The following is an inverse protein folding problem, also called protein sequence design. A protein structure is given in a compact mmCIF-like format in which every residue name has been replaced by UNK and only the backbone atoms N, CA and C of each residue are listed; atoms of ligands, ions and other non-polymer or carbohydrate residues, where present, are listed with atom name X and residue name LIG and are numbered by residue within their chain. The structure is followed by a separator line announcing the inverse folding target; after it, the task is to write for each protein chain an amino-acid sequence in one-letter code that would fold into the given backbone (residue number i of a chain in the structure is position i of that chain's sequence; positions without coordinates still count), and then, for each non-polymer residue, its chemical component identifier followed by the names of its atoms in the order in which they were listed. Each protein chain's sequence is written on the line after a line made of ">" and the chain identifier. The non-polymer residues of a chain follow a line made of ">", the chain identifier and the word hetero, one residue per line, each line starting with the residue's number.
data_IF_996915132495
#
_entry.id   IF_996915132495
#
_cell.length_a   1.000
_cell.length_b   1.000
_cell.length_c   1.000
_cell.angle_alpha   90.00
_cell.angle_beta   90.00
_cell.angle_gamma   90.00
#
_symmetry.space_group_name_H-M   'P 1'
#
loop_
_entity.id
_entity.type
_entity.pdbx_description
1 polymer ?
#
# COMPACT_ATOMS: atom_id res chain seq x y z
N UNK A 1 -14.84 1.06 8.95
CA UNK A 1 -13.58 1.17 8.40
C UNK A 1 -13.65 0.20 6.93
N UNK A 2 -13.22 0.19 5.98
CA UNK A 2 -12.32 -0.57 5.51
C UNK A 2 -11.89 -1.82 5.94
N UNK A 3 -12.24 -2.99 5.69
CA UNK A 3 -12.00 -4.19 6.53
C UNK A 3 -10.88 -4.73 5.88
N UNK A 4 -9.23 -5.17 5.77
CA UNK A 4 -8.65 -5.59 5.49
C UNK A 4 -8.31 -7.32 5.84
N UNK A 5 -8.27 -8.41 5.08
CA UNK A 5 -7.83 -9.63 6.54
C UNK A 5 -6.76 -9.23 6.81
N UNK A 6 -6.28 -9.77 8.70
CA UNK A 6 -4.77 -9.54 8.58
C UNK A 6 -4.16 -8.36 9.05
N UNK A 7 -5.48 -7.43 8.81
CA UNK A 7 -5.37 -6.03 9.13
C UNK A 7 -3.78 -5.58 10.03
N UNK A 8 -3.71 -6.80 11.19
CA UNK A 8 -3.29 -6.54 12.22
C UNK A 8 -1.34 -7.03 12.38
N UNK A 9 -1.39 -7.67 10.99
CA UNK A 9 -0.09 -7.87 10.31
C UNK A 9 0.46 -6.84 9.46
N UNK A 10 -0.35 -5.67 9.04
CA UNK A 10 0.07 -4.46 8.57
C UNK A 10 0.95 -3.83 9.09
N UNK A 11 2.52 -3.39 9.26
CA UNK A 11 3.46 -3.19 9.95
C UNK A 11 4.36 -2.22 8.87
N UNK A 12 4.62 -1.17 8.63
CA UNK A 12 5.48 0.15 8.01
C UNK A 12 5.48 1.04 9.36
N UNK A 13 6.47 0.72 9.65
CA UNK A 13 7.19 2.03 10.54
C UNK A 13 7.66 3.08 9.70
N UNK A 14 6.91 4.05 10.44
CA UNK A 14 7.00 5.67 9.79
C UNK A 14 7.07 6.51 10.83
N UNK A 15 7.66 7.66 10.09
CA UNK A 15 7.28 8.77 11.14
C UNK A 15 6.28 9.54 10.29
N UNK A 16 5.27 10.23 11.06
CA UNK A 16 4.06 10.92 10.69
C UNK A 16 4.51 12.16 10.77
N UNK A 17 4.66 12.47 9.16
CA UNK A 17 5.99 13.46 8.59
C UNK A 17 5.22 14.81 8.86
N UNK A 18 4.50 15.28 8.21
CA UNK A 18 3.45 16.06 7.96
C UNK A 18 1.75 15.92 7.42
N UNK A 19 1.10 16.61 8.03
CA UNK A 19 -0.69 16.75 7.91
C UNK A 19 -0.23 18.05 6.27
N UNK A 20 -0.87 17.54 5.57
CA UNK A 20 -1.25 18.79 4.38
C UNK A 20 -2.52 18.86 4.21
N UNK A 21 -3.46 20.29 4.75
CA UNK A 21 -4.98 20.61 4.44
C UNK A 21 -5.11 20.56 2.92
N UNK A 22 -6.65 19.82 2.44
CA UNK A 22 -6.84 19.69 1.30
C UNK A 22 -6.87 21.18 1.08
N UNK A 23 -6.99 21.13 -0.14
CA UNK A 23 -7.09 22.63 -1.50
C UNK A 23 -9.12 23.18 -1.10
N UNK A 24 -9.34 24.18 -0.74
CA UNK A 24 -10.80 24.89 -0.90
C UNK A 24 -11.01 24.04 -2.44
N UNK A 25 -12.71 23.73 -2.66
CA UNK A 25 -12.79 23.53 -3.77
C UNK A 25 -13.93 24.66 -3.84
N UNK A 26 -14.01 24.99 -5.42
CA UNK A 26 -15.22 25.79 -5.87
C UNK A 26 -16.58 26.05 -5.47
N UNK A 27 -17.05 24.58 -4.61
CA UNK A 27 -18.63 24.40 -4.16
C UNK A 27 -18.59 24.93 -2.53
N UNK A 28 -17.32 25.31 -1.89
CA UNK A 28 -17.17 25.72 -1.04
C UNK A 28 -16.65 24.40 0.13
N UNK A 29 -16.60 23.00 -0.45
CA UNK A 29 -15.58 22.01 0.49
C UNK A 29 -14.34 22.19 0.18
N UNK A 30 -13.55 21.33 0.64
CA UNK A 30 -12.49 20.73 0.79
C UNK A 30 -12.00 19.52 0.10
N UNK A 31 -10.69 19.67 -0.74
CA UNK A 31 -10.52 18.48 -0.82
C UNK A 31 -9.66 17.31 0.42
N UNK A 32 -9.09 16.18 0.07
CA UNK A 32 -9.57 15.53 1.17
C UNK A 32 -7.97 15.84 1.39
N UNK A 33 -7.37 15.52 3.06
CA UNK A 33 -5.79 15.94 3.16
C UNK A 33 -5.32 14.50 2.87
N UNK A 34 -3.58 15.69 2.91
CA UNK A 34 -2.61 14.35 2.17
C UNK A 34 -1.84 14.13 3.59
N UNK A 35 -1.95 12.80 4.18
CA UNK A 35 -0.72 12.56 5.35
C UNK A 35 0.54 12.19 4.50
N UNK A 36 1.31 12.63 5.17
CA UNK A 36 2.67 12.51 4.69
C UNK A 36 3.41 11.65 5.99
N UNK A 37 4.11 10.47 5.67
CA UNK A 37 4.78 9.50 6.20
C UNK A 37 5.87 9.45 5.83
N UNK A 38 7.18 9.74 6.74
CA UNK A 38 8.64 9.30 6.20
C UNK A 38 9.13 8.07 6.75
N UNK A 39 9.36 7.13 5.47
CA UNK A 39 9.16 5.57 6.03
C UNK A 39 10.31 4.95 5.72
N UNK A 40 11.37 6.10 5.39
CA UNK A 40 13.24 5.70 5.43
C UNK A 40 13.45 5.28 3.58
N UNK A 41 12.62 6.05 2.80
CA UNK A 41 12.85 6.11 1.31
C UNK A 41 13.49 7.44 1.16
N UNK A 42 14.26 7.33 0.15
CA UNK A 42 14.31 9.15 0.11
C UNK A 42 13.31 10.18 -0.38
N UNK A 43 12.02 9.73 -0.95
CA UNK A 43 11.00 10.04 -1.10
C UNK A 43 9.80 9.75 0.06
N UNK A 44 9.43 10.65 1.15
CA UNK A 44 8.11 9.96 2.01
C UNK A 44 6.86 9.67 0.73
N UNK A 45 5.95 9.10 1.32
CA UNK A 45 4.51 8.70 0.88
C UNK A 45 3.58 9.32 1.37
N UNK A 46 2.97 10.07 0.64
CA UNK A 46 1.67 10.46 0.64
C UNK A 46 0.97 9.82 0.83
N UNK A 47 -0.15 9.69 1.40
CA UNK A 47 -1.33 8.99 1.82
C UNK A 47 -2.75 9.72 2.14
N UNK A 48 -4.05 9.32 1.02
CA UNK A 48 -5.02 9.79 1.26
C UNK A 48 -5.66 9.24 2.25
N UNK A 49 -6.42 9.97 3.86
CA UNK A 49 -6.75 9.11 4.52
C UNK A 49 -8.64 9.74 4.45
N UNK A 50 -8.78 8.23 3.60
CA UNK A 50 -10.69 8.93 3.27
C UNK A 50 -11.64 8.78 4.33
N UNK A 51 -11.03 7.90 5.49
CA UNK A 51 -12.09 7.43 6.39
C UNK A 51 -11.67 7.76 7.91
N UNK A 52 -10.90 9.07 7.87
CA UNK A 52 -10.23 9.98 9.03
C UNK A 52 -9.82 8.69 10.21
N UNK A 53 -8.69 8.35 9.89
CA UNK A 53 -8.41 7.34 11.01
C UNK A 53 -7.40 7.40 11.38
N UNK A 54 -6.73 8.35 10.41
CA UNK A 54 -5.43 8.99 11.23
C UNK A 54 -5.57 10.54 11.97
N UNK A 55 -5.47 10.56 13.58
CA UNK A 55 -5.53 11.96 14.04
C UNK A 55 -4.51 12.80 13.97
N UNK A 56 -4.75 13.68 13.17
CA UNK A 56 -3.76 14.97 12.96
C UNK A 56 -2.63 15.86 13.92
N UNK A 57 -2.84 15.26 15.47
CA UNK A 57 -2.15 15.59 16.50
C UNK A 57 -1.13 14.52 16.40
N UNK A 58 -1.01 13.73 15.91
CA UNK A 58 -0.01 12.50 15.83
C UNK A 58 1.40 13.30 14.45
N UNK A 59 1.33 14.22 13.99
CA UNK A 59 2.11 14.87 13.32
C UNK A 59 3.48 14.99 14.11
N UNK A 60 4.32 14.64 13.44
CA UNK A 60 5.77 14.85 14.40
C UNK A 60 6.05 13.39 14.67
N UNK A 61 4.77 12.37 15.26
CA UNK A 61 5.64 10.96 15.68
C UNK A 61 5.43 10.06 15.05
N UNK A 62 6.57 8.79 15.53
CA UNK A 62 7.37 7.81 15.49
C UNK A 62 6.17 6.69 15.64
N UNK A 63 6.34 5.73 14.42
CA UNK A 63 4.95 4.93 15.16
C UNK A 63 4.63 3.57 13.56
N UNK A 64 3.86 2.98 13.68
CA UNK A 64 3.80 2.26 12.62
C UNK A 64 2.21 2.57 11.72
N UNK A 65 2.52 3.05 10.68
CA UNK A 65 1.29 2.80 9.35
C UNK A 65 0.95 1.32 8.77
N UNK A 66 -0.58 1.65 9.20
CA UNK A 66 -0.99 0.12 8.32
C UNK A 66 -1.74 0.81 7.09
N UNK A 67 -0.61 0.33 5.70
CA UNK A 67 -0.84 0.82 4.55
C UNK A 67 -1.82 -0.43 3.83
N UNK A 68 -2.51 -0.11 3.06
CA UNK A 68 -2.86 -0.68 1.52
C UNK A 68 -2.87 -0.47 0.23
N UNK A 69 -2.51 -0.63 -0.66
CA UNK A 69 -2.00 -0.75 -1.97
C UNK A 69 -3.36 -1.06 -2.15
N UNK A 70 -4.05 -0.11 -3.34
CA UNK A 70 -5.36 -0.52 -3.97
C UNK A 70 -5.51 -0.11 -5.49
N UNK A 71 -5.80 -0.97 -6.15
CA UNK A 71 -6.24 -0.88 -7.62
C UNK A 71 -4.92 -1.30 -8.06
N UNK A 72 -4.00 -2.09 -7.64
CA UNK A 72 -2.63 -2.28 -8.18
C UNK A 72 -2.65 -2.82 -9.04
N UNK A 73 -1.50 -2.58 -9.98
CA UNK A 73 -0.98 -3.77 -11.37
C UNK A 73 -0.16 -4.82 -10.76
N UNK A 74 -0.33 -5.66 -10.74
CA UNK A 74 0.52 -7.00 -10.06
C UNK A 74 1.46 -7.55 -11.04
N UNK A 75 2.85 -8.36 -10.69
CA UNK A 75 3.65 -8.67 -11.86
C UNK A 75 4.65 -9.38 -11.21
N UNK A 76 5.00 -10.85 -11.75
CA UNK A 76 5.85 -11.73 -10.93
C UNK A 76 7.02 -10.62 -10.93
N UNK A 77 8.23 -11.16 -10.24
CA UNK A 77 9.48 -10.41 -10.19
C UNK A 77 10.65 -11.72 -10.87
N UNK A 78 10.96 -11.21 -12.21
CA UNK A 78 12.06 -12.60 -12.90
C UNK A 78 12.81 -12.95 -11.88
N UNK A 79 13.46 -14.36 -11.69
CA UNK A 79 13.82 -14.81 -10.92
C UNK A 79 15.69 -14.03 -11.05
N UNK A 80 16.36 -14.54 -10.07
CA UNK A 80 17.67 -13.70 -10.57
C UNK A 80 17.53 -11.92 -10.02
N UNK A 81 16.48 -11.38 -10.57
CA UNK A 81 16.34 -9.88 -10.05
C UNK A 81 15.08 -9.47 -8.54
N UNK A 82 15.12 -10.86 -7.91
CA UNK A 82 14.31 -10.39 -7.22
C UNK A 82 14.64 -9.64 -5.84
N UNK A 83 14.00 -8.87 -5.30
CA UNK A 83 14.24 -7.70 -4.26
C UNK A 83 13.13 -6.92 -3.46
N UNK A 84 13.59 -6.76 -2.61
CA UNK A 84 12.55 -5.98 -1.92
C UNK A 84 12.68 -4.39 -1.86
N UNK A 85 11.96 -3.77 -2.28
CA UNK A 85 11.75 -1.87 -2.58
C UNK A 85 10.18 -1.45 -2.48
N UNK A 86 10.36 0.08 -2.10
CA UNK A 86 9.48 1.09 -2.00
C UNK A 86 10.14 2.07 -3.20
N UNK A 87 9.67 2.12 -4.49
CA UNK A 87 10.27 3.43 -5.32
C UNK A 87 9.36 4.18 -5.69
N UNK A 88 9.65 5.42 -5.91
CA UNK A 88 8.34 6.76 -6.03
C UNK A 88 8.51 7.02 -7.82
N UNK A 89 7.26 7.61 -7.58
CA UNK A 89 7.06 7.32 -9.21
C UNK A 89 8.13 8.60 -9.32
N UNK A 90 8.35 8.90 -10.83
CA UNK A 90 9.56 9.64 -11.19
C UNK A 90 9.12 11.05 -11.23
N UNK A 91 7.46 11.34 -11.30
CA UNK A 91 6.92 12.27 -11.26
C UNK A 91 7.17 13.21 -9.76
N UNK A 92 7.61 12.71 -8.91
CA UNK A 92 7.59 13.17 -7.23
C UNK A 92 8.52 14.11 -6.97
N UNK A 93 9.54 14.66 -8.05
CA UNK A 93 10.07 15.58 -7.78
C UNK A 93 10.75 16.70 -6.22
N UNK A 94 10.62 15.77 -5.33
CA UNK A 94 11.11 16.37 -3.96
C UNK A 94 9.61 16.27 -2.79
N UNK A 95 8.28 16.03 -3.47
CA UNK A 95 6.98 15.98 -3.10
C UNK A 95 6.70 14.68 -2.46
N UNK A 96 6.09 14.45 -1.84
CA UNK A 96 5.72 12.78 -1.58
C UNK A 96 5.01 12.18 -2.08
N UNK A 97 5.73 10.90 -2.65
CA UNK A 97 5.09 9.41 -3.46
C UNK A 97 3.85 9.21 -2.65
N UNK A 98 2.67 9.52 -4.14
CA UNK A 98 1.22 8.81 -3.86
C UNK A 98 0.83 8.07 -4.60
N UNK A 99 1.70 7.55 -5.17
CA UNK A 99 1.36 5.83 -5.91
C UNK A 99 3.51 5.39 -6.13
N UNK A 100 3.93 5.24 -5.18
CA UNK A 100 4.87 3.99 -5.36
C UNK A 100 4.95 2.94 -5.68
N UNK A 101 5.90 2.34 -6.69
CA UNK A 101 5.94 0.98 -7.17
C UNK A 101 6.33 0.05 -5.32
N UNK A 102 5.84 -0.89 -5.25
CA UNK A 102 6.60 -1.53 -4.45
C UNK A 102 6.90 -3.30 -4.66
N UNK A 103 7.96 -3.86 -4.55
CA UNK A 103 9.17 -4.74 -4.54
C UNK A 103 8.75 -5.32 -3.85
N UNK A 104 8.77 -6.81 -3.57
CA UNK A 104 8.30 -7.64 -1.94
C UNK A 104 8.14 -8.99 -2.60
N UNK A 105 8.07 -9.97 -1.39
CA UNK A 105 7.90 -11.04 -0.93
C UNK A 105 6.36 -11.29 -0.60
N UNK A 106 5.56 -12.16 -1.30
CA UNK A 106 4.30 -12.25 -0.39
C UNK A 106 4.86 -13.34 0.81
N UNK A 107 4.08 -12.96 1.44
CA UNK A 107 3.91 -13.69 3.05
C UNK A 107 2.55 -14.00 2.98
N UNK A 108 1.41 -13.61 2.75
CA UNK A 108 0.29 -14.82 2.61
C UNK A 108 -1.23 -14.27 1.44
N UNK A 109 -1.72 -14.50 1.13
CA UNK A 109 -2.52 -14.32 0.35
C UNK A 109 -4.06 -14.75 0.98
N UNK A 110 -4.53 -14.14 1.75
CA UNK A 110 -5.78 -14.48 2.61
C UNK A 110 -7.12 -14.60 1.87
N UNK A 111 -7.06 -13.81 0.61
CA UNK A 111 -8.30 -13.95 -0.65
C UNK A 111 -7.92 -13.83 -2.34
N UNK A 112 -8.40 -15.01 -2.46
CA UNK A 112 -8.06 -15.32 -4.21
C UNK A 112 -9.30 -16.25 -4.46
N UNK A 113 -10.47 -14.82 -5.06
CA UNK A 113 -11.78 -14.86 -5.49
C UNK A 113 -11.54 -15.20 -7.22
N UNK A 114 -11.76 -16.25 -8.24
CA UNK A 114 -11.76 -15.98 -8.82
C UNK A 114 -12.81 -15.97 -9.60
N UNK A 115 -13.50 -15.21 -10.86
CA UNK A 115 -14.61 -15.35 -11.21
C UNK A 115 -14.71 -15.90 -12.64
N UNK A 116 -15.09 -16.47 -13.23
CA UNK A 116 -15.34 -17.39 -14.75
C UNK A 116 -16.91 -17.68 -14.88
N UNK A 117 -17.21 -16.78 -15.76
CA UNK A 117 -18.41 -16.66 -16.67
C UNK A 117 -18.82 -17.00 -17.88
N UNK A 118 -19.94 -16.46 -18.11
CA UNK A 118 -20.24 -16.17 -19.60
C UNK A 118 -19.83 -14.92 -20.45
N UNK A 119 -18.70 -14.01 -19.87
CA UNK A 119 -17.84 -13.07 -20.85
C UNK A 119 -16.75 -13.74 -21.30
N UNK A 120 -16.39 -12.76 -21.92
CA UNK A 120 -15.28 -13.56 -22.67
C UNK A 120 -13.52 -13.01 -21.57
N UNK A 121 -14.09 -12.90 -20.75
CA UNK A 121 -12.76 -12.39 -20.01
C UNK A 121 -12.85 -12.98 -17.94
N UNK A 122 -11.97 -13.65 -17.97
CA UNK A 122 -12.01 -13.63 -16.43
C UNK A 122 -11.63 -12.39 -15.66
N UNK A 123 -12.29 -12.87 -14.54
CA UNK A 123 -12.00 -11.90 -13.39
C UNK A 123 -11.46 -11.76 -12.15
N UNK A 124 -10.45 -11.34 -11.70
CA UNK A 124 -9.74 -12.13 -9.87
C UNK A 124 -10.15 -10.94 -9.04
N UNK A 125 -10.69 -11.23 -8.06
CA UNK A 125 -9.87 -10.43 -6.69
C UNK A 125 -8.84 -10.93 -5.63
N UNK A 126 -7.99 -10.43 -5.41
CA UNK A 126 -7.33 -10.60 -4.18
C UNK A 126 -6.66 -9.81 -3.22
N UNK A 127 -6.43 -10.28 -1.84
CA UNK A 127 -5.96 -9.61 -1.45
C UNK A 127 -4.59 -10.42 -0.88
N UNK A 128 -3.45 -10.05 -0.41
CA UNK A 128 -2.35 -10.45 0.19
C UNK A 128 -1.81 -9.43 0.71
N UNK A 129 -0.55 -10.22 1.52
CA UNK A 129 0.34 -9.06 2.42
C UNK A 129 2.15 -9.37 1.98
N UNK A 130 2.53 -8.26 1.66
CA UNK A 130 3.72 -8.27 1.03
C UNK A 130 4.69 -7.40 1.78
N UNK A 131 5.90 -8.16 1.92
CA UNK A 131 6.84 -7.67 2.52
C UNK A 131 7.96 -7.08 1.87
N UNK A 132 8.32 -5.25 1.99
CA UNK A 132 9.11 -4.59 1.24
C UNK A 132 10.16 -4.27 2.11
N UNK A 133 10.58 -5.55 2.59
CA UNK A 133 11.65 -5.14 3.39
C UNK A 133 12.25 -4.14 4.71
N UNK A 134 11.35 -2.89 4.47
CA UNK A 134 10.97 -2.13 5.09
C UNK A 134 10.16 -2.01 6.13
N UNK A 135 9.20 -3.12 5.66
CA UNK A 135 7.98 -3.57 6.57
C UNK A 135 6.74 -4.27 5.84
N UNK A 136 5.77 -4.34 6.44
CA UNK A 136 4.54 -5.45 5.44
C UNK A 136 3.81 -4.42 5.54
N UNK A 137 3.04 -4.44 4.01
CA UNK A 137 1.94 -3.30 3.21
C UNK A 137 0.82 -4.68 2.99
N UNK A 138 -0.30 -4.06 2.96
CA UNK A 138 -1.60 -4.81 2.27
C UNK A 138 -1.67 -4.83 0.66
N UNK A 139 -2.00 -5.86 0.08
CA UNK A 139 -2.56 -5.18 -1.40
C UNK A 139 -3.65 -5.72 -1.84
N UNK A 140 -4.62 -5.01 -2.12
CA UNK A 140 -5.80 -5.43 -2.56
C UNK A 140 -6.24 -4.76 -3.75
N UNK A 141 -6.43 -6.06 -5.27
CA UNK A 141 -6.27 -5.62 -6.35
C UNK A 141 -7.46 -6.42 -6.90
N UNK A 142 -8.38 -5.90 -7.90
CA UNK A 142 -8.85 -6.44 -9.22
C UNK A 142 -8.64 -6.43 -10.44
N UNK A 143 -8.38 -7.54 -11.06
CA UNK A 143 -7.81 -7.99 -12.30
C UNK A 143 -8.89 -8.38 -12.71
N UNK A 144 -8.33 -7.99 -14.25
CA UNK A 144 -9.35 -8.29 -15.71
C UNK A 144 -8.57 -8.97 -16.83
N UNK A 145 -8.07 -10.04 -17.52
CA UNK A 145 -7.88 -10.05 -18.38
C UNK A 145 -8.69 -11.12 -18.96
N UNK A 146 -8.70 -11.40 -20.42
CA UNK A 146 -8.93 -12.85 -21.39
C UNK A 146 -8.45 -14.12 -20.73
N UNK A 147 -7.11 -14.05 -20.26
CA UNK A 147 -6.35 -15.29 -19.57
C UNK A 147 -5.78 -14.76 -18.45
N UNK A 148 -6.21 -14.34 -17.35
CA UNK A 148 -5.24 -14.72 -15.90
C UNK A 148 -3.96 -15.35 -15.97
N UNK A 149 -3.66 -16.18 -15.62
CA UNK A 149 -2.54 -17.18 -15.81
C UNK A 149 -2.20 -16.73 -16.53
N UNK A 150 -2.18 -16.33 -17.80
CA UNK A 150 -1.19 -15.63 -19.01
C UNK A 150 -0.45 -14.39 -18.73
N UNK A 151 -1.58 -13.44 -18.14
CA UNK A 151 -1.26 -12.45 -17.97
C UNK A 151 -0.31 -12.54 -16.40
N UNK A 152 -0.66 -13.08 -15.42
CA UNK A 152 0.38 -13.01 -13.85
C UNK A 152 1.51 -13.70 -14.27
N UNK A 153 1.84 -14.76 -15.54
CA UNK A 153 3.10 -15.76 -15.26
C UNK A 153 2.30 -17.02 -14.67
N UNK A 154 1.51 -17.50 -14.26
CA UNK A 154 0.92 -18.40 -12.76
C UNK A 154 -0.49 -18.47 -13.09
N UNK A 155 -0.86 -19.54 -12.30
CA UNK A 155 -2.40 -19.45 -12.12
C UNK A 155 -2.92 -18.80 -10.98
N UNK A 156 -1.96 -18.99 -10.04
CA UNK A 156 -2.18 -18.12 -8.70
C UNK A 156 -0.82 -17.76 -7.81
N UNK A 157 -1.00 -16.57 -7.05
CA UNK A 157 -0.16 -15.63 -6.51
C UNK A 157 -0.02 -17.24 -4.91
N UNK A 158 0.72 -17.20 -4.43
CA UNK A 158 1.15 -17.86 -3.34
C UNK A 158 2.58 -17.24 -2.92
N UNK A 159 2.02 -17.85 -1.49
CA UNK A 159 3.22 -17.55 -0.12
C UNK A 159 4.91 -17.59 -0.85
N UNK A 160 5.83 -16.84 -0.35
CA UNK A 160 6.85 -16.87 -1.11
C UNK A 160 7.36 -16.20 -2.51
N UNK A 161 6.12 -16.37 -3.21
CA UNK A 161 6.47 -15.57 -4.49
C UNK A 161 6.62 -14.04 -4.56
N UNK A 162 7.89 -13.85 -5.43
CA UNK A 162 8.25 -12.48 -5.95
C UNK A 162 7.36 -11.49 -6.33
N UNK A 163 7.03 -10.32 -6.13
CA UNK A 163 6.00 -9.40 -6.79
C UNK A 163 6.55 -8.16 -6.84
N UNK A 164 5.76 -7.33 -8.11
CA UNK A 164 5.69 -5.86 -8.34
C UNK A 164 4.26 -5.77 -8.04
N UNK A 165 4.51 -4.50 -7.63
CA UNK A 165 3.23 -3.87 -7.22
C UNK A 165 2.99 -2.61 -7.61
N UNK A 166 2.21 -1.92 -8.99
CA UNK A 166 2.62 -0.60 -9.41
C UNK A 166 1.34 -0.41 -9.81
N UNK A 167 0.77 1.50 -10.00
CA UNK A 167 -0.19 1.89 -10.39
C UNK A 167 -0.82 1.93 -9.24
N UNK A 168 -0.46 1.80 -7.80
CA UNK A 168 -1.24 1.59 -6.69
C UNK A 168 -2.24 3.42 -6.16
N UNK A 169 -3.23 2.75 -5.47
CA UNK A 169 -3.66 3.74 -4.61
C UNK A 169 -3.43 3.40 -2.93
N UNK A 170 -2.43 4.42 -2.58
CA UNK A 170 -2.50 3.80 -0.78
C UNK A 170 -4.02 4.71 -0.16
N UNK A 171 -4.45 3.31 0.85
CA UNK A 171 -5.02 3.98 1.78
C UNK A 171 -4.35 3.24 3.25
N UNK A 172 -5.40 3.89 4.42
CA UNK A 172 -4.42 4.20 5.67
C UNK A 172 -5.65 2.97 6.17
N UNK A 173 -5.31 2.35 7.52
CA UNK A 173 -6.23 1.83 7.79
C UNK A 173 -5.70 2.23 9.58
N UNK A 174 -4.72 3.00 9.98
CA UNK A 174 -4.25 3.37 11.00
C UNK A 174 -2.94 3.80 10.72
N UNK A 175 -2.59 4.46 11.71
CA UNK A 175 -1.27 4.96 12.86
C UNK A 175 -1.37 4.90 13.91
N UNK A 176 0.12 3.72 14.56
CA UNK A 176 0.18 3.63 15.87
C UNK A 176 1.02 4.00 16.65
N UNK A 177 1.13 5.11 17.03
CA UNK A 177 2.43 6.04 18.06
C UNK A 177 3.23 5.01 18.64
N UNK A 178 4.31 4.93 18.58
CA UNK A 178 5.23 4.38 18.87
C UNK A 178 5.20 4.64 20.73
N UNK A 179 5.04 3.75 21.84
CA UNK A 179 5.02 4.19 22.83
C UNK A 179 6.35 5.23 23.10
N UNK A 180 6.61 6.33 23.94
CA UNK A 180 8.00 7.07 24.06
C UNK A 180 9.01 6.14 25.01
N UNK A 181 9.84 5.67 24.38
CA UNK A 181 10.90 5.40 25.50
C UNK A 181 11.30 5.87 26.22
N UNK A 182 10.78 5.83 27.52
CA UNK A 182 11.21 7.08 28.57
C UNK A 182 12.96 6.29 28.50
N UNK A 183 14.01 7.53 28.34
CA UNK A 183 15.12 7.17 28.37
C UNK A 183 15.24 7.17 30.26
N UNK A 184 15.68 5.98 30.45
CA UNK A 184 16.13 5.63 31.98
C UNK A 184 15.84 6.20 33.29
N UNK A 185 14.77 5.65 34.02
CA UNK A 185 15.28 5.21 35.43
C UNK A 185 16.29 5.73 36.33
#
# INVERSE_FOLDING_TARGET
>A
MPRFPHAESLHLPATFARYVPGRPHPDGRRYLPLLVFDVGTDVPIGVVDRHHLVDPELEGKRGTARLVFLLSTVTLQPEGEQHQALVPEPASRGMASTAPEAFGRVIAVPTWEEQRGTLAYESLYTELLLDIGLGVVGVRTAATAPDLEQSLGKPRLEQGDWIRVGRSRIDILGFEPSAARTPGA
#
